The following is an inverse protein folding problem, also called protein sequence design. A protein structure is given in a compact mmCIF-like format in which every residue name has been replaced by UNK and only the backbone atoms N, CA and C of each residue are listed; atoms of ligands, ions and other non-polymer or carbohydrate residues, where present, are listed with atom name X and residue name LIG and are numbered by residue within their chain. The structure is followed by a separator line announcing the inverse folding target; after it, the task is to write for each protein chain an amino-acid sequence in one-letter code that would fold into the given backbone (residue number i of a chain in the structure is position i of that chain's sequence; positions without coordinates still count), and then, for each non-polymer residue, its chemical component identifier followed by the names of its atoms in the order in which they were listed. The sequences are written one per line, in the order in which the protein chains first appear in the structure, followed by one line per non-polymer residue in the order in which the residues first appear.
data_IF_195193853313
#
_entry.id   IF_195193853313
#
_cell.length_a   1.000
_cell.length_b   1.000
_cell.length_c   1.000
_cell.angle_alpha   90.00
_cell.angle_beta   90.00
_cell.angle_gamma   90.00
#
_symmetry.space_group_name_H-M   'P 1'
#
loop_
_entity.id
_entity.type
_entity.pdbx_description
1 polymer ?
#
# COMPACT_ATOMS: atom_id res chain seq x y z
N UNK A 1 -8.82 4.89 27.14
CA UNK A 1 -7.92 4.25 26.01
C UNK A 1 -6.46 5.11 26.17
N UNK A 2 -4.88 4.25 26.03
CA UNK A 2 -3.94 4.12 26.21
C UNK A 2 -3.29 5.42 26.27
N UNK A 3 -3.64 6.33 25.07
CA UNK A 3 -2.81 7.48 24.81
C UNK A 3 -4.02 8.87 24.42
N UNK A 4 -4.63 8.27 25.98
CA UNK A 4 -6.00 9.76 26.26
C UNK A 4 -5.05 11.08 26.79
N UNK A 5 -5.29 11.97 26.13
CA UNK A 5 -4.76 13.18 26.56
C UNK A 5 -3.15 13.71 26.28
N UNK A 6 -2.72 12.25 25.34
CA UNK A 6 -1.36 12.57 24.61
C UNK A 6 -1.55 12.63 23.21
N UNK A 7 -0.51 13.71 22.88
CA UNK A 7 -0.22 13.79 21.52
C UNK A 7 0.62 12.65 21.44
N UNK A 8 0.81 12.29 19.74
CA UNK A 8 1.64 11.31 19.39
C UNK A 8 2.27 11.81 17.42
N UNK A 9 3.50 11.82 18.09
CA UNK A 9 4.43 12.22 16.63
C UNK A 9 4.97 10.95 15.67
N UNK A 10 4.59 10.66 14.62
CA UNK A 10 5.10 9.89 13.64
C UNK A 10 5.99 9.95 13.19
N UNK A 11 7.28 9.90 13.06
CA UNK A 11 8.56 10.23 12.31
C UNK A 11 8.26 9.40 11.18
N UNK A 12 8.18 9.78 9.85
CA UNK A 12 8.11 9.51 8.57
C UNK A 12 6.95 8.99 7.80
N UNK A 13 6.62 9.97 6.39
CA UNK A 13 4.95 9.89 5.99
C UNK A 13 5.34 8.73 4.63
N UNK A 14 6.02 7.00 5.17
CA UNK A 14 6.01 6.41 4.61
C UNK A 14 4.57 5.81 4.39
N UNK A 15 4.30 4.44 3.60
CA UNK A 15 3.26 3.75 3.65
C UNK A 15 3.05 3.35 5.13
N UNK A 16 3.88 2.71 5.87
CA UNK A 16 3.51 2.45 7.64
C UNK A 16 3.11 3.45 8.40
N UNK A 17 3.87 4.28 8.08
CA UNK A 17 3.55 5.68 8.92
C UNK A 17 2.46 6.10 8.73
N UNK A 18 1.90 6.23 7.70
CA UNK A 18 0.51 7.23 7.04
C UNK A 18 -0.50 6.01 7.76
N UNK A 19 -0.82 4.70 7.42
CA UNK A 19 -1.35 3.94 8.02
C UNK A 19 -1.49 3.70 9.48
N UNK A 20 -0.30 3.75 10.23
CA UNK A 20 -0.41 3.98 11.38
C UNK A 20 -1.07 5.06 12.22
N UNK A 21 -0.84 6.46 11.54
CA UNK A 21 -1.71 7.54 11.75
C UNK A 21 -2.96 7.31 11.09
N UNK A 22 -3.79 7.12 10.26
CA UNK A 22 -4.97 6.58 10.09
C UNK A 22 -5.74 6.10 11.27
N UNK A 23 -5.02 4.90 11.54
CA UNK A 23 -5.53 3.74 12.36
C UNK A 23 -5.60 4.43 13.89
N UNK A 24 -4.42 5.45 14.27
CA UNK A 24 -4.83 6.32 15.56
C UNK A 24 -5.68 7.14 15.73
N UNK A 25 -5.88 8.06 14.21
CA UNK A 25 -6.87 8.83 14.08
C UNK A 25 -8.21 8.10 14.16
N UNK A 26 -8.32 6.90 13.57
CA UNK A 26 -9.78 6.07 13.67
C UNK A 26 -10.14 6.04 15.42
N UNK A 27 -9.26 5.57 16.21
CA UNK A 27 -8.90 5.35 17.78
C UNK A 27 -9.31 6.87 18.00
N UNK A 28 -9.53 8.42 17.85
CA UNK A 28 -9.77 9.03 18.17
C UNK A 28 -8.21 9.61 18.61
N UNK A 29 -7.30 9.40 18.62
CA UNK A 29 -5.88 9.80 19.21
C UNK A 29 -5.48 11.19 18.22
N UNK A 30 -4.82 11.81 19.16
CA UNK A 30 -3.61 13.01 18.71
C UNK A 30 -2.98 12.98 18.06
N UNK A 31 -2.94 12.57 16.61
CA UNK A 31 -1.19 12.34 16.05
C UNK A 31 -0.97 13.12 14.93
N UNK A 32 0.18 13.42 14.85
CA UNK A 32 0.98 14.34 13.32
C UNK A 32 2.26 13.42 13.20
N UNK A 33 1.97 13.68 11.83
CA UNK A 33 2.93 12.93 11.04
C UNK A 33 4.07 13.95 10.33
N UNK A 34 5.39 13.99 10.59
CA UNK A 34 6.80 14.35 10.69
C UNK A 34 7.55 14.08 9.49
N UNK A 35 7.63 14.26 8.18
CA UNK A 35 7.85 14.04 6.86
C UNK A 35 8.78 14.37 6.29
N UNK A 36 10.22 14.26 6.09
CA UNK A 36 11.64 15.18 5.22
C UNK A 36 10.79 15.42 4.32
N UNK A 37 10.57 14.63 2.94
CA UNK A 37 10.06 15.65 2.08
C UNK A 37 9.07 16.86 2.04
N UNK A 38 9.57 17.61 1.38
CA UNK A 38 9.35 19.16 1.52
C UNK A 38 7.56 19.15 0.83
N UNK A 39 6.90 18.73 0.12
CA UNK A 39 5.45 18.44 -0.09
C UNK A 39 5.35 17.01 -0.50
N UNK A 40 3.90 16.58 -0.65
CA UNK A 40 3.08 15.47 -1.01
C UNK A 40 3.56 14.79 -2.66
N UNK A 41 4.10 16.05 -3.09
CA UNK A 41 4.57 15.14 -4.51
C UNK A 41 5.94 14.94 -4.81
N UNK A 42 6.60 15.09 -3.68
CA UNK A 42 8.11 14.64 -4.00
C UNK A 42 8.48 13.25 -4.43
N UNK A 43 8.04 12.07 -4.43
CA UNK A 43 7.90 10.88 -4.59
C UNK A 43 7.32 9.98 -5.07
N UNK A 44 6.82 10.77 -6.22
CA UNK A 44 5.69 9.91 -6.95
C UNK A 44 7.21 8.52 -8.20
N UNK A 45 7.97 8.50 -7.60
CA UNK A 45 8.76 7.36 -8.58
C UNK A 45 9.17 6.66 -7.43
N UNK A 46 8.79 5.21 -8.28
CA UNK A 46 9.47 3.79 -7.41
C UNK A 46 8.50 2.80 -8.36
N UNK A 47 9.22 1.37 -8.11
CA UNK A 47 8.43 -0.06 -8.62
C UNK A 47 7.10 0.10 -7.56
N UNK A 48 6.45 -0.78 -8.19
CA UNK A 48 4.98 -1.16 -7.13
C UNK A 48 5.50 -1.86 -5.88
N UNK A 49 4.25 -1.83 -5.28
CA UNK A 49 4.51 -2.73 -3.82
C UNK A 49 3.42 -4.03 -3.98
N UNK A 50 3.64 -4.90 -3.22
CA UNK A 50 2.60 -6.09 -3.00
C UNK A 50 2.01 -6.05 -1.89
N UNK A 51 1.33 -6.29 -1.89
CA UNK A 51 0.09 -6.01 -0.49
C UNK A 51 0.03 -7.96 -0.46
N UNK A 52 -0.08 -8.39 0.72
CA UNK A 52 -0.62 -9.45 1.39
C UNK A 52 -1.84 -9.44 2.13
N UNK A 53 -2.53 -10.75 1.96
CA UNK A 53 -3.75 -10.44 2.62
C UNK A 53 -3.99 -10.47 4.33
N UNK A 54 -2.66 -11.08 4.75
CA UNK A 54 -2.71 -11.28 6.05
C UNK A 54 -2.12 -9.58 6.59
N UNK A 55 -1.64 -8.94 5.62
CA UNK A 55 -0.64 -7.80 6.40
C UNK A 55 -1.07 -6.55 6.05
N UNK A 56 -1.01 -6.11 4.60
CA UNK A 56 -0.95 -4.99 3.96
C UNK A 56 -2.18 -4.49 3.63
N UNK A 57 -2.86 -5.49 2.78
CA UNK A 57 -4.67 -5.41 3.11
C UNK A 57 -5.24 -5.22 3.90
N UNK A 58 -4.77 -6.35 5.36
CA UNK A 58 -5.84 -6.25 6.81
C UNK A 58 -5.60 -4.73 7.31
N UNK A 59 -4.17 -4.59 7.01
CA UNK A 59 -3.76 -3.29 7.98
C UNK A 59 -4.75 -1.75 6.89
N UNK A 60 -5.15 -2.21 5.49
CA UNK A 60 -5.78 -1.44 5.04
C UNK A 60 -7.49 -1.61 4.89
N UNK A 61 -8.29 -2.37 5.32
CA UNK A 61 -9.35 -2.90 5.61
C UNK A 61 -9.77 -2.38 6.94
N UNK A 62 -8.64 -2.46 8.29
CA UNK A 62 -8.57 -1.47 9.23
C UNK A 62 -8.83 -0.14 9.31
N UNK A 63 -8.07 0.43 8.42
CA UNK A 63 -8.21 1.75 7.98
C UNK A 63 -9.55 2.08 7.17
N UNK A 64 -10.45 1.33 6.69
CA UNK A 64 -11.60 1.48 6.08
C UNK A 64 -11.13 2.31 4.66
N UNK A 65 -10.25 1.59 3.82
CA UNK A 65 -9.35 2.05 2.28
C UNK A 65 -9.19 1.30 1.43
N UNK A 66 -10.00 0.05 1.31
CA UNK A 66 -10.51 -0.90 0.34
C UNK A 66 -10.94 -0.44 -0.97
N UNK A 67 -11.80 0.33 -0.84
CA UNK A 67 -12.60 0.74 -1.58
C UNK A 67 -11.45 1.78 -2.66
N UNK A 68 -10.91 2.30 -2.08
CA UNK A 68 -9.62 3.61 -2.97
C UNK A 68 -8.70 2.16 -3.51
N UNK A 69 -8.17 1.89 -2.54
CA UNK A 69 -6.98 0.21 -2.95
C UNK A 69 -7.64 -0.04 -3.94
N UNK A 70 -9.34 -0.49 -4.21
CA UNK A 70 -9.56 -1.77 -5.42
C UNK A 70 -9.77 -0.42 -6.51
N UNK A 71 -9.88 0.99 -6.62
CA UNK A 71 -9.93 1.44 -7.29
C UNK A 71 -8.65 2.13 -8.16
N UNK A 72 -7.39 1.73 -7.34
CA UNK A 72 -5.91 1.97 -7.74
C UNK A 72 -4.89 1.09 -8.20
N UNK A 73 -5.15 -0.04 -7.21
CA UNK A 73 -4.23 -1.16 -7.65
C UNK A 73 -4.66 -1.48 -9.10
N UNK A 74 -3.30 -2.44 -9.22
CA UNK A 74 -3.14 -2.83 -10.75
C UNK A 74 -3.20 -4.28 -10.60
N UNK A 75 -3.97 -4.59 -11.93
CA UNK A 75 -4.79 -5.72 -12.01
C UNK A 75 -3.61 -6.56 -12.47
N UNK A 76 -3.58 -8.35 -11.60
CA UNK A 76 -2.94 -9.00 -12.58
C UNK A 76 -1.06 -8.75 -12.80
N UNK A 77 -0.85 -7.60 -12.22
CA UNK A 77 0.94 -6.96 -12.09
C UNK A 77 1.46 -7.86 -11.36
N UNK A 78 1.38 -8.81 -10.44
CA UNK A 78 1.79 -10.14 -9.52
C UNK A 78 2.48 -10.86 -10.13
N UNK A 79 2.07 -10.90 -11.78
CA UNK A 79 2.20 -12.02 -12.42
C UNK A 79 3.47 -13.11 -12.73
N UNK A 80 4.10 -13.22 -12.93
CA UNK A 80 5.43 -13.72 -12.86
C UNK A 80 5.47 -14.26 -14.57
N UNK A 81 6.61 -13.65 -15.30
CA UNK A 81 7.21 -14.40 -16.39
C UNK A 81 8.30 -14.67 -16.66
N UNK A 82 9.20 -15.72 -16.45
CA UNK A 82 10.41 -16.30 -16.40
C UNK A 82 11.31 -16.61 -17.82
N UNK A 83 12.10 -15.84 -18.43
CA UNK A 83 12.91 -16.55 -19.57
C UNK A 83 13.98 -16.42 -19.45
N UNK A 84 14.53 -17.77 -20.14
CA UNK A 84 16.06 -17.91 -20.67
C UNK A 84 16.80 -16.61 -21.16
N UNK A 85 18.25 -16.47 -20.98
CA UNK A 85 18.90 -15.51 -22.12
C UNK A 85 18.72 -15.28 -23.47
N UNK A 86 17.87 -16.56 -24.10
CA UNK A 86 17.77 -16.55 -25.71
C UNK A 86 16.03 -16.24 -25.60
N UNK A 87 15.57 -15.52 -24.34
CA UNK A 87 14.12 -15.10 -24.73
C UNK A 87 13.10 -16.36 -24.95
N UNK A 88 13.37 -17.78 -24.06
CA UNK A 88 12.83 -18.91 -24.14
C UNK A 88 11.94 -18.52 -23.31
N UNK A 89 11.10 -18.96 -23.02
CA UNK A 89 9.97 -19.15 -21.72
C UNK A 89 10.14 -20.06 -21.03
N UNK A 90 10.25 -19.97 -19.97
CA UNK A 90 10.44 -20.97 -18.93
C UNK A 90 9.02 -21.66 -17.76
N UNK A 91 8.00 -20.16 -17.42
CA UNK A 91 7.55 -20.35 -16.79
C UNK A 91 6.62 -19.09 -17.08
N UNK A 92 5.04 -19.11 -17.46
CA UNK A 92 4.15 -18.18 -17.83
C UNK A 92 3.18 -18.36 -16.96
N UNK A 93 3.34 -17.64 -15.72
CA UNK A 93 1.63 -17.21 -15.22
C UNK A 93 0.45 -16.43 -15.77
N UNK A 94 1.12 -15.89 -16.76
CA UNK A 94 -0.21 -15.06 -17.80
C UNK A 94 -1.20 -16.22 -18.44
N UNK A 95 -0.51 -17.65 -18.44
CA UNK A 95 -1.49 -18.53 -19.30
C UNK A 95 -2.56 -19.75 -18.31
N UNK A 96 -2.35 -18.95 -16.93
CA UNK A 96 -3.24 -19.69 -16.04
C UNK A 96 -4.36 -18.89 -16.33
N UNK A 97 -5.40 -19.78 -15.94
CA UNK A 97 -6.43 -19.14 -15.39
C UNK A 97 -6.59 -18.26 -14.61
N UNK A 98 -7.39 -16.86 -14.69
CA UNK A 98 -7.67 -15.51 -13.63
C UNK A 98 -8.00 -16.44 -12.43
N UNK A 99 -7.34 -15.79 -11.74
CA UNK A 99 -8.02 -16.08 -9.98
C UNK A 99 -9.29 -15.21 -10.08
N UNK A 100 -10.00 -15.25 -9.19
CA UNK A 100 -11.19 -13.83 -8.84
C UNK A 100 -10.51 -13.28 -7.67
N UNK A 101 -10.22 -13.40 -7.17
CA UNK A 101 -9.12 -12.56 -6.37
C UNK A 101 -7.41 -13.07 -6.26
N UNK A 102 -6.84 -11.23 -6.50
CA UNK A 102 -5.31 -11.72 -6.23
C UNK A 102 -4.84 -11.78 -4.54
N UNK A 103 -3.81 -12.77 -5.06
CA UNK A 103 -3.25 -13.02 -3.47
C UNK A 103 -2.31 -11.98 -2.57
N UNK A 104 -1.70 -11.21 -3.42
CA UNK A 104 -1.15 -10.03 -3.42
C UNK A 104 -0.61 -8.59 -4.49
N UNK A 105 -2.18 -8.34 -4.95
CA UNK A 105 -2.45 -7.52 -5.78
C UNK A 105 -1.15 -5.75 -5.73
N UNK A 106 -0.83 -5.73 -6.72
CA UNK A 106 0.26 -4.59 -7.15
C UNK A 106 -0.14 -3.24 -6.74
N UNK A 107 0.01 -2.49 -6.39
CA UNK A 107 0.05 -0.72 -6.26
C UNK A 107 1.34 0.24 -6.44
N UNK A 108 0.75 0.81 -7.48
CA UNK A 108 2.27 1.82 -7.52
C UNK A 108 2.22 3.05 -6.10
N UNK A 109 3.51 2.74 -6.10
CA UNK A 109 3.62 3.66 -4.59
C UNK A 109 2.71 5.23 -4.75
N UNK A 110 2.56 5.94 -5.55
CA UNK A 110 2.30 7.41 -5.88
C UNK A 110 0.42 7.37 -5.39
N UNK A 111 -0.61 6.35 -5.87
CA UNK A 111 -1.74 6.30 -5.71
C UNK A 111 -1.74 5.85 -4.43
N UNK A 112 -0.88 4.51 -3.49
CA UNK A 112 -1.10 3.94 -2.55
C UNK A 112 -0.80 5.22 -1.25
N UNK A 113 0.22 6.47 -1.48
CA UNK A 113 0.08 7.35 -0.90
C UNK A 113 -0.32 8.38 -0.72
N UNK A 114 -1.39 8.73 -1.66
CA UNK A 114 -2.50 9.36 -1.87
C UNK A 114 -3.56 9.43 -1.28
N UNK A 115 -3.93 7.49 -1.09
CA UNK A 115 -5.24 7.45 -0.40
C UNK A 115 -4.54 6.98 0.81
N UNK A 116 -3.70 7.04 1.27
CA UNK A 116 -2.95 7.16 2.90
C UNK A 116 -3.03 8.57 3.55
N UNK A 117 -2.60 9.83 2.33
CA UNK A 117 -2.63 11.44 2.75
C UNK A 117 -3.88 11.46 3.08
N UNK A 118 -5.19 11.44 2.06
CA UNK A 118 -6.43 11.67 2.06
C UNK A 118 -6.89 11.05 2.99
N UNK A 119 -6.66 10.13 3.69
CA UNK A 119 -7.65 8.69 4.56
C UNK A 119 -8.27 10.42 5.59
#
# INVERSE_FOLDING_TARGET
MKLQDKKVAVIGGGPGGLTLAKLLQLKGVNVTVYERDSNKEVRQQGATLDLHEESGLEALRRANLMNEFKASFRPEAGRLRVLDKQAIIKMDEHELPHKDQEDRPEIDRAPLRDILINA
#
